data_IF_126534155939
#
_entry.id   IF_126534155939
#
_cell.length_a   1.000
_cell.length_b   1.000
_cell.length_c   1.000
_cell.angle_alpha   90.00
_cell.angle_beta   90.00
_cell.angle_gamma   90.00
#
_symmetry.space_group_name_H-M   'P 1'
#
loop_
_entity.id
_entity.type
_entity.pdbx_description
1 polymer ?
#
# COMPACT_ATOMS: atom_id res chain seq x y z
N UNK A 1 -8.42 32.31 -17.59
CA UNK A 1 -9.82 31.61 -17.54
C UNK A 1 -9.26 30.00 -17.98
N UNK A 2 -9.52 29.52 -16.80
CA UNK A 2 -9.44 27.46 -17.17
C UNK A 2 -10.36 27.06 -18.57
N UNK A 3 -9.68 26.60 -18.94
CA UNK A 3 -10.51 26.06 -20.42
C UNK A 3 -11.23 25.23 -19.65
N UNK A 4 -12.75 24.78 -20.15
CA UNK A 4 -13.53 23.96 -19.77
C UNK A 4 -13.64 22.47 -20.34
N UNK A 5 -12.98 21.76 -19.55
CA UNK A 5 -12.43 20.05 -19.82
C UNK A 5 -13.50 19.50 -20.72
N UNK A 6 -13.55 19.48 -21.75
CA UNK A 6 -14.52 18.79 -22.78
C UNK A 6 -14.81 17.29 -22.22
N UNK A 7 -15.75 17.33 -21.40
CA UNK A 7 -16.27 15.50 -20.98
C UNK A 7 -16.34 15.06 -22.15
N UNK A 8 -15.51 13.95 -22.72
CA UNK A 8 -15.55 13.15 -24.13
C UNK A 8 -16.44 11.77 -24.07
N UNK A 9 -16.88 11.45 -22.78
CA UNK A 9 -17.48 10.54 -22.67
C UNK A 9 -18.30 10.28 -21.39
N UNK A 10 -19.06 11.48 -20.80
CA UNK A 10 -20.00 11.27 -19.55
C UNK A 10 -19.77 10.47 -18.39
N UNK A 11 -18.54 10.19 -18.66
CA UNK A 11 -17.45 9.12 -17.30
C UNK A 11 -16.67 9.70 -16.95
N UNK A 12 -16.76 10.27 -15.53
CA UNK A 12 -15.63 11.01 -15.10
C UNK A 12 -14.49 10.00 -14.67
N UNK A 13 -14.62 8.69 -14.12
CA UNK A 13 -13.86 7.87 -13.31
C UNK A 13 -14.17 6.30 -14.14
N UNK A 14 -12.72 5.87 -14.60
CA UNK A 14 -13.02 4.34 -14.58
C UNK A 14 -12.27 3.40 -13.19
N UNK A 15 -13.05 2.68 -13.00
CA UNK A 15 -12.48 2.48 -11.69
C UNK A 15 -11.56 0.67 -12.23
N UNK A 16 -10.47 0.64 -11.83
CA UNK A 16 -9.88 -0.85 -12.53
C UNK A 16 -9.72 -1.80 -11.14
N UNK A 17 -10.10 -2.92 -11.12
CA UNK A 17 -9.79 -4.01 -10.69
C UNK A 17 -9.20 -5.48 -10.23
N UNK A 18 -8.07 -5.16 -10.62
CA UNK A 18 -7.37 -6.52 -10.63
C UNK A 18 -7.79 -7.80 -9.53
N UNK A 19 -7.87 -8.72 -10.03
CA UNK A 19 -8.83 -9.97 -9.55
C UNK A 19 -7.93 -11.09 -9.79
N UNK A 20 -7.68 -12.10 -9.11
CA UNK A 20 -7.04 -13.46 -8.63
C UNK A 20 -7.57 -14.35 -7.53
N UNK A 21 -8.14 -15.35 -7.82
CA UNK A 21 -8.65 -15.69 -6.96
C UNK A 21 -9.80 -15.74 -5.52
N UNK A 22 -10.33 -14.67 -6.05
CA UNK A 22 -10.88 -13.80 -4.71
C UNK A 22 -12.33 -13.59 -5.14
N UNK A 23 -13.00 -14.52 -5.43
CA UNK A 23 -14.54 -14.13 -5.86
C UNK A 23 -15.87 -14.15 -4.78
N UNK A 24 -14.78 -14.23 -3.91
CA UNK A 24 -15.51 -13.44 -2.76
C UNK A 24 -16.11 -12.06 -2.04
N UNK A 25 -14.46 -11.20 -2.25
CA UNK A 25 -13.93 -10.09 -1.79
C UNK A 25 -14.68 -9.04 -3.27
N UNK A 26 -14.55 -9.45 -4.20
CA UNK A 26 -14.93 -8.88 -5.32
C UNK A 26 -16.43 -8.18 -5.03
N UNK A 27 -17.35 -9.15 -4.50
CA UNK A 27 -18.84 -9.78 -4.44
C UNK A 27 -18.64 -8.04 -3.66
N UNK A 28 -18.19 -8.04 -2.32
CA UNK A 28 -18.24 -6.90 -1.11
C UNK A 28 -17.70 -5.88 -1.71
N UNK A 29 -16.99 -5.21 -2.56
CA UNK A 29 -16.09 -3.75 -3.65
C UNK A 29 -17.29 -3.53 -4.22
N UNK A 30 -18.16 -4.26 -5.19
CA UNK A 30 -19.08 -3.85 -5.66
C UNK A 30 -20.28 -3.65 -5.01
N UNK A 31 -20.51 -4.60 -3.93
CA UNK A 31 -22.08 -3.87 -3.33
C UNK A 31 -21.46 -2.25 -2.64
N UNK A 32 -20.30 -1.97 -2.11
CA UNK A 32 -19.84 -0.80 -1.92
C UNK A 32 -19.78 0.27 -3.02
N UNK A 33 -19.57 -0.14 -4.15
CA UNK A 33 -19.77 0.64 -5.57
C UNK A 33 -21.21 1.02 -5.74
N UNK A 34 -21.85 0.49 -5.90
CA UNK A 34 -23.50 0.45 -5.70
C UNK A 34 -23.91 1.58 -4.78
N UNK A 35 -23.33 1.62 -3.41
CA UNK A 35 -23.98 2.64 -2.70
C UNK A 35 -23.40 4.13 -2.78
N UNK A 36 -22.48 4.18 -3.54
CA UNK A 36 -22.13 5.54 -4.35
C UNK A 36 -22.99 6.48 -4.41
N UNK A 37 -22.90 7.34 -3.79
CA UNK A 37 -23.83 9.22 -3.44
C UNK A 37 -23.70 9.67 -5.13
N UNK A 38 -22.30 9.70 -5.72
CA UNK A 38 -22.17 9.60 -7.35
C UNK A 38 -21.77 8.62 -8.25
N UNK A 39 -22.60 8.44 -9.43
CA UNK A 39 -22.85 7.26 -9.80
C UNK A 39 -21.80 7.14 -11.79
N UNK A 40 -21.15 8.64 -11.94
CA UNK A 40 -20.21 9.09 -13.20
C UNK A 40 -19.17 8.21 -13.31
N UNK A 41 -18.96 7.03 -12.97
CA UNK A 41 -17.67 5.71 -13.37
C UNK A 41 -17.91 4.66 -13.89
N UNK A 42 -17.68 3.95 -14.36
CA UNK A 42 -17.50 2.79 -14.98
C UNK A 42 -16.28 1.84 -14.05
N UNK A 43 -16.61 0.59 -14.11
CA UNK A 43 -15.97 -0.36 -13.30
C UNK A 43 -15.92 -1.50 -14.24
N UNK A 44 -14.36 -1.56 -14.39
CA UNK A 44 -13.44 -2.78 -15.29
C UNK A 44 -12.78 -3.55 -14.18
N UNK A 45 -13.53 -5.00 -14.05
CA UNK A 45 -13.08 -5.82 -13.24
C UNK A 45 -12.13 -6.77 -14.28
N UNK A 46 -10.81 -6.79 -14.09
CA UNK A 46 -9.90 -7.68 -14.81
C UNK A 46 -9.51 -8.73 -13.91
N UNK A 47 -10.00 -10.54 -14.48
CA UNK A 47 -9.86 -11.63 -13.95
C UNK A 47 -8.62 -12.05 -13.96
N UNK A 48 -7.25 -12.22 -13.67
CA UNK A 48 -5.65 -12.60 -14.37
C UNK A 48 -5.58 -14.07 -14.11
N UNK A 49 -6.30 -14.88 -14.68
CA UNK A 49 -6.36 -16.34 -14.69
C UNK A 49 -6.24 -17.10 -13.48
N UNK A 50 -7.74 -16.84 -12.91
CA UNK A 50 -7.88 -17.65 -11.77
C UNK A 50 -8.07 -19.07 -12.50
N UNK A 51 -8.19 -19.77 -10.99
CA UNK A 51 -8.93 -20.83 -11.10
C UNK A 51 -10.13 -20.96 -11.14
N UNK A 52 -10.58 -20.08 -9.97
CA UNK A 52 -12.44 -19.82 -9.94
C UNK A 52 -12.03 -18.04 -10.19
N UNK A 53 -13.07 -18.38 -10.97
CA UNK A 53 -13.26 -16.96 -11.55
C UNK A 53 -14.63 -16.33 -11.41
N UNK A 54 -14.68 -15.09 -11.52
CA UNK A 54 -16.23 -13.96 -10.86
C UNK A 54 -17.05 -13.65 -11.80
N UNK A 55 -16.88 -14.23 -12.98
CA UNK A 55 -17.57 -13.89 -14.02
C UNK A 55 -19.40 -13.79 -13.38
N UNK A 56 -19.53 -14.68 -12.52
CA UNK A 56 -21.18 -14.66 -12.31
C UNK A 56 -21.87 -14.14 -10.90
N UNK A 57 -20.88 -13.21 -10.72
CA UNK A 57 -20.95 -12.69 -9.48
C UNK A 57 -20.62 -11.22 -10.18
N UNK A 58 -19.98 -10.73 -11.33
CA UNK A 58 -19.86 -9.94 -11.31
C UNK A 58 -21.54 -9.35 -12.45
N UNK A 59 -21.79 -10.49 -13.13
CA UNK A 59 -22.93 -10.04 -14.09
C UNK A 59 -24.04 -9.87 -13.07
N UNK A 60 -23.97 -10.33 -11.78
CA UNK A 60 -25.37 -10.06 -11.10
C UNK A 60 -25.12 -8.52 -10.79
N UNK A 61 -24.47 -7.85 -11.08
CA UNK A 61 -24.40 -5.93 -10.64
C UNK A 61 -24.34 -5.18 -12.02
N UNK A 62 -24.78 -6.05 -13.31
CA UNK A 62 -25.20 -5.05 -14.92
C UNK A 62 -26.14 -4.23 -14.67
N UNK A 63 -27.13 -4.63 -13.80
CA UNK A 63 -28.66 -3.99 -13.62
C UNK A 63 -28.36 -3.05 -12.70
N UNK A 64 -27.01 -2.58 -11.94
CA UNK A 64 -26.65 -1.78 -11.02
C UNK A 64 -25.58 -0.90 -11.04
N UNK A 65 -24.59 -1.21 -11.91
CA UNK A 65 -22.92 -0.66 -12.10
C UNK A 65 -22.67 -0.37 -13.46
N UNK A 66 -22.67 0.20 -14.39
CA UNK A 66 -21.44 0.23 -15.65
C UNK A 66 -20.23 -0.43 -15.25
N UNK A 67 -20.75 -1.87 -15.22
CA UNK A 67 -19.35 -2.77 -14.91
C UNK A 67 -19.12 -3.90 -16.25
N UNK A 68 -17.95 -4.27 -16.26
CA UNK A 68 -17.08 -5.11 -17.46
C UNK A 68 -16.53 -5.89 -16.83
N UNK A 69 -16.82 -6.93 -17.03
CA UNK A 69 -15.61 -8.32 -16.63
C UNK A 69 -14.74 -8.93 -17.99
N UNK A 70 -13.44 -8.81 -18.01
CA UNK A 70 -12.45 -9.28 -18.54
C UNK A 70 -11.43 -9.89 -17.90
N UNK A 71 -11.93 -11.41 -18.55
CA UNK A 71 -10.83 -12.60 -18.59
C UNK A 71 -9.18 -12.54 -19.70
N UNK A 72 -8.47 -12.89 -18.49
CA UNK A 72 -7.17 -12.99 -19.61
C UNK A 72 -5.50 -13.75 -18.94
N UNK A 73 -4.84 -14.35 -19.18
CA UNK A 73 -3.99 -15.40 -18.72
C UNK A 73 -2.59 -14.29 -17.79
N UNK A 74 -2.36 -14.94 -16.35
CA UNK A 74 -2.04 -14.52 -15.59
C UNK A 74 -0.53 -13.44 -15.55
N UNK A 75 -0.56 -12.86 -15.72
CA UNK A 75 0.77 -11.79 -16.12
C UNK A 75 0.86 -11.09 -14.19
N UNK A 76 -0.19 -11.38 -13.10
CA UNK A 76 -0.05 -10.38 -12.46
C UNK A 76 -0.44 -9.40 -12.27
N UNK A 77 -0.57 -8.18 -10.95
CA UNK A 77 -1.48 -7.40 -10.67
C UNK A 77 -0.95 -5.98 -11.74
N UNK A 78 0.21 -5.53 -11.58
CA UNK A 78 0.88 -4.39 -12.55
C UNK A 78 0.11 -4.81 -13.75
N UNK A 79 0.39 -5.58 -14.55
CA UNK A 79 -0.11 -5.74 -15.70
C UNK A 79 -1.32 -6.16 -16.07
N UNK A 80 -2.24 -6.55 -14.96
CA UNK A 80 -3.63 -6.61 -14.98
C UNK A 80 -4.05 -5.35 -14.83
N UNK A 81 -3.62 -4.48 -14.39
CA UNK A 81 -3.94 -2.83 -14.17
C UNK A 81 -3.80 -2.11 -15.39
N UNK A 82 -2.70 -2.53 -16.21
CA UNK A 82 -2.30 -2.21 -17.40
C UNK A 82 -2.82 -2.17 -18.09
N UNK A 83 -3.68 -3.41 -18.48
CA UNK A 83 -4.71 -4.11 -18.97
C UNK A 83 -5.95 -3.23 -19.07
N UNK A 84 -6.20 -2.86 -17.78
CA UNK A 84 -7.79 -2.01 -17.39
C UNK A 84 -7.31 -0.50 -18.08
N UNK A 85 -6.60 0.04 -17.75
CA UNK A 85 -5.88 1.48 -18.13
C UNK A 85 -6.44 1.85 -19.68
N UNK A 86 -5.81 0.37 -20.37
CA UNK A 86 -6.24 0.57 -21.89
C UNK A 86 -7.22 0.93 -22.31
N UNK A 87 -8.46 0.28 -21.40
CA UNK A 87 -9.65 0.00 -21.59
C UNK A 87 -10.51 0.94 -21.28
N UNK A 88 -10.46 2.05 -20.03
CA UNK A 88 -10.68 2.87 -19.65
C UNK A 88 -11.29 4.19 -20.41
N UNK A 89 -12.28 4.50 -20.28
CA UNK A 89 -12.80 5.64 -20.51
C UNK A 89 -13.21 6.85 -20.19
N UNK A 90 -13.14 6.93 -18.99
CA UNK A 90 -12.85 8.29 -17.56
C UNK A 90 -11.68 8.83 -17.96
N UNK A 91 -12.03 10.13 -17.27
CA UNK A 91 -10.97 11.12 -17.59
C UNK A 91 -9.52 10.63 -16.52
N UNK A 92 -10.41 9.55 -15.46
CA UNK A 92 -9.85 9.32 -13.80
C UNK A 92 -9.97 8.16 -14.19
N UNK A 93 -8.34 7.06 -14.42
CA UNK A 93 -8.37 5.93 -13.56
C UNK A 93 -7.93 5.68 -12.30
N UNK A 94 -8.92 5.10 -11.39
CA UNK A 94 -8.92 4.44 -10.22
C UNK A 94 -8.95 3.27 -10.08
N UNK A 95 -7.62 3.27 -9.37
CA UNK A 95 -7.27 1.80 -8.80
C UNK A 95 -7.62 1.04 -7.32
N UNK A 96 -8.25 0.09 -7.37
CA UNK A 96 -8.64 -0.36 -6.23
C UNK A 96 -8.30 -1.97 -6.08
N UNK A 97 -7.91 -2.46 -4.76
CA UNK A 97 -7.86 -3.93 -4.74
C UNK A 97 -9.09 -4.85 -4.81
N UNK A 98 -9.22 -6.02 -5.30
CA UNK A 98 -10.68 -6.60 -4.73
C UNK A 98 -10.78 -6.22 -3.26
N UNK A 99 -10.03 -6.44 -2.76
CA UNK A 99 -10.21 -6.56 -0.61
C UNK A 99 -10.62 -5.68 -0.38
N UNK A 100 -10.94 -4.69 -1.41
CA UNK A 100 -11.57 -3.17 -0.29
C UNK A 100 -12.88 -2.84 -0.01
N UNK A 101 -13.37 -2.04 0.66
CA UNK A 101 -14.80 -1.39 0.68
C UNK A 101 -14.54 0.02 0.71
N UNK A 102 -15.70 0.63 0.13
CA UNK A 102 -15.28 1.83 -0.50
C UNK A 102 -15.95 2.70 -0.04
N UNK A 103 -16.04 3.88 1.08
CA UNK A 103 -17.14 4.81 1.73
C UNK A 103 -18.08 5.22 0.71
N UNK A 104 -19.29 5.84 1.11
CA UNK A 104 -20.72 5.93 0.18
C UNK A 104 -20.01 7.34 -0.40
N UNK A 105 -19.41 8.08 0.30
CA UNK A 105 -18.96 9.35 -0.08
C UNK A 105 -17.53 9.44 -1.36
N UNK A 106 -17.10 8.17 -0.88
CA UNK A 106 -15.57 8.44 -1.99
C UNK A 106 -15.66 8.92 -3.49
N UNK A 107 -16.64 9.03 -4.15
CA UNK A 107 -16.21 9.94 -5.00
C UNK A 107 -16.80 10.96 -5.32
N UNK A 108 -17.67 11.52 -4.08
CA UNK A 108 -17.98 12.44 -4.58
C UNK A 108 -16.68 14.05 -3.80
N UNK A 109 -16.31 13.05 -2.54
CA UNK A 109 -14.75 14.01 -1.87
C UNK A 109 -13.69 14.26 -2.96
N UNK A 110 -14.00 12.88 -3.83
CA UNK A 110 -12.78 13.05 -4.75
C UNK A 110 -12.81 13.96 -5.63
N UNK A 111 -14.04 14.01 -6.15
CA UNK A 111 -14.84 15.14 -7.53
C UNK A 111 -14.44 16.52 -6.96
N UNK A 112 -14.75 16.85 -5.76
CA UNK A 112 -14.91 18.38 -5.26
C UNK A 112 -13.43 18.30 -4.53
N UNK A 113 -12.46 17.54 -4.74
CA UNK A 113 -11.29 18.01 -4.47
C UNK A 113 -10.25 18.18 -5.49
N UNK A 114 -10.72 17.33 -7.09
CA UNK A 114 -10.10 17.77 -7.96
C UNK A 114 -10.50 18.93 -9.34
N UNK A 115 -11.93 19.37 -8.74
CA UNK A 115 -12.36 20.50 -9.05
C UNK A 115 -11.71 21.58 -8.58
N UNK A 116 -11.29 21.63 -7.32
CA UNK A 116 -10.71 22.74 -6.52
C UNK A 116 -8.97 22.78 -6.95
N UNK A 117 -8.48 21.40 -7.46
CA UNK A 117 -7.31 21.65 -7.44
C UNK A 117 -6.84 20.88 -9.15
N UNK A 118 -7.09 21.64 -9.93
CA UNK A 118 -7.52 20.96 -11.32
C UNK A 118 -5.66 20.83 -11.54
N UNK A 119 -4.93 21.08 -11.26
CA UNK A 119 -3.60 21.03 -11.57
C UNK A 119 -2.99 19.88 -11.01
N UNK A 120 -3.34 18.86 -10.18
CA UNK A 120 -3.55 17.30 -9.59
C UNK A 120 -3.62 16.54 -10.72
N UNK A 121 -2.78 15.34 -11.01
CA UNK A 121 -2.51 14.39 -11.77
C UNK A 121 -2.50 13.05 -10.95
N UNK A 122 -2.45 12.91 -10.26
CA UNK A 122 -2.27 11.84 -9.33
C UNK A 122 -3.10 11.83 -7.92
N UNK A 123 -3.56 10.90 -7.22
CA UNK A 123 -4.15 11.51 -6.13
C UNK A 123 -3.94 9.69 -5.37
N UNK A 124 -4.02 9.78 -4.14
CA UNK A 124 -4.51 8.29 -3.23
C UNK A 124 -5.18 8.65 -2.08
N UNK A 125 -5.53 8.35 -1.47
CA UNK A 125 -6.53 8.17 0.48
C UNK A 125 -5.88 7.19 0.95
N UNK A 126 -6.05 7.43 2.39
CA UNK A 126 -5.17 6.56 3.60
C UNK A 126 -6.31 5.65 3.28
N UNK A 127 -5.73 4.57 4.06
CA UNK A 127 -6.53 3.17 4.52
C UNK A 127 -6.95 3.20 5.64
N UNK A 128 -7.67 2.23 6.23
CA UNK A 128 -8.99 2.70 7.35
C UNK A 128 -9.03 0.98 7.63
N UNK A 129 -9.27 0.41 8.91
CA UNK A 129 -10.16 -0.51 9.81
C UNK A 129 -11.70 -0.29 9.16
N UNK A 130 -12.29 -1.34 8.85
CA UNK A 130 -13.72 -1.35 8.80
C UNK A 130 -14.49 -1.85 10.07
N UNK A 131 -14.96 -1.04 10.57
CA UNK A 131 -15.86 -1.95 12.41
C UNK A 131 -16.00 -3.54 12.26
N UNK A 132 -16.33 -3.61 11.22
CA UNK A 132 -16.32 -5.43 11.08
C UNK A 132 -15.61 -6.42 10.71
N UNK A 133 -14.42 -5.56 10.82
CA UNK A 133 -12.92 -6.27 10.66
C UNK A 133 -12.62 -6.71 11.85
N UNK A 134 -11.76 -8.26 12.31
CA UNK A 134 -11.45 -9.11 13.22
C UNK A 134 -10.42 -8.13 13.93
N UNK A 135 -10.20 -8.68 14.92
CA UNK A 135 -9.41 -7.96 16.33
C UNK A 135 -8.19 -7.94 15.91
N UNK A 136 -7.80 -9.16 14.78
CA UNK A 136 -6.33 -9.20 14.25
C UNK A 136 -6.16 -8.40 13.33
N UNK A 137 -7.03 -8.31 12.47
CA UNK A 137 -6.97 -7.23 11.41
C UNK A 137 -7.16 -5.86 11.67
N UNK A 138 -7.34 -5.70 13.04
CA UNK A 138 -8.08 -4.15 13.66
C UNK A 138 -6.64 -4.09 13.91
N UNK A 139 -5.65 -4.94 14.81
CA UNK A 139 -4.36 -4.67 15.20
C UNK A 139 -3.27 -4.36 14.17
N UNK A 140 -3.35 -5.16 13.08
CA UNK A 140 -2.74 -5.48 11.87
C UNK A 140 -3.07 -3.98 11.02
N UNK A 141 -4.10 -3.36 11.36
CA UNK A 141 -4.25 -1.98 10.75
C UNK A 141 -3.87 -0.85 11.61
N UNK A 142 -3.88 -0.68 12.71
CA UNK A 142 -3.44 -0.08 13.91
C UNK A 142 -1.93 -0.23 13.87
N UNK A 143 -0.92 -1.15 13.69
CA UNK A 143 0.42 -1.49 13.36
C UNK A 143 1.00 -0.61 12.26
N UNK A 144 0.36 -0.84 10.85
CA UNK A 144 0.36 -0.22 9.71
C UNK A 144 0.19 1.41 9.94
N UNK A 145 -0.80 2.04 10.79
CA UNK A 145 -0.76 3.41 10.59
C UNK A 145 -0.43 3.88 11.86
N UNK A 146 0.30 2.97 13.03
CA UNK A 146 0.64 4.40 13.73
C UNK A 146 1.78 4.75 13.93
N UNK A 147 1.78 6.04 14.46
CA UNK A 147 3.32 6.29 14.54
C UNK A 147 4.27 6.00 15.03
N UNK A 148 4.09 5.02 16.54
CA UNK A 148 5.25 3.90 16.81
C UNK A 148 5.85 3.47 16.02
N UNK A 149 5.61 3.00 14.61
CA UNK A 149 5.82 1.79 14.24
C UNK A 149 6.30 2.43 12.94
N UNK A 150 5.29 3.35 12.21
CA UNK A 150 5.82 4.03 10.54
C UNK A 150 6.23 5.29 10.36
N UNK A 151 6.40 6.40 11.69
CA UNK A 151 6.71 7.22 11.84
C UNK A 151 5.90 8.04 10.80
N UNK A 152 4.97 8.11 11.14
CA UNK A 152 3.34 8.77 10.61
C UNK A 152 3.64 8.58 9.21
N UNK A 153 4.57 8.10 8.30
CA UNK A 153 4.46 7.99 6.42
C UNK A 153 2.72 7.55 5.69
N UNK A 154 2.20 6.79 6.75
CA UNK A 154 0.63 6.71 6.49
C UNK A 154 0.44 7.11 7.19
N UNK A 155 0.05 8.26 7.77
CA UNK A 155 -0.70 9.62 8.27
C UNK A 155 -1.78 10.31 7.72
N UNK A 156 -2.82 10.76 7.84
CA UNK A 156 -3.90 10.85 7.10
C UNK A 156 -3.51 12.41 6.83
N UNK A 157 -2.52 13.21 7.18
CA UNK A 157 -2.72 14.63 6.47
C UNK A 157 -2.45 15.10 5.17
N UNK A 158 -2.97 15.85 4.57
CA UNK A 158 -2.92 16.49 3.18
C UNK A 158 -1.76 17.13 2.99
N UNK A 159 -1.05 16.08 2.04
CA UNK A 159 0.16 16.28 1.32
C UNK A 159 -0.28 16.68 -0.39
N UNK A 160 0.39 18.16 -0.78
CA UNK A 160 0.49 18.36 -2.14
C UNK A 160 2.18 18.12 -2.75
N UNK A 161 1.88 17.57 -4.14
CA UNK A 161 2.97 17.30 -5.03
C UNK A 161 4.27 16.48 -5.01
N UNK A 162 3.90 15.56 -3.89
CA UNK A 162 5.38 14.06 -3.34
C UNK A 162 4.87 13.12 -3.00
N UNK A 163 3.19 13.08 -2.93
CA UNK A 163 2.28 11.95 -2.02
C UNK A 163 3.01 11.09 -3.23
N UNK A 164 3.36 9.85 -2.65
CA UNK A 164 3.40 8.84 -3.31
C UNK A 164 2.09 7.68 -2.71
N UNK A 165 1.24 7.73 -3.68
CA UNK A 165 -0.06 6.47 -3.92
C UNK A 165 0.23 5.12 -3.53
N UNK A 166 -0.78 4.26 -3.04
CA UNK A 166 -0.50 2.44 -3.03
C UNK A 166 -1.25 2.37 -3.96
N UNK A 167 -1.09 1.45 -4.74
CA UNK A 167 -2.26 1.02 -5.59
C UNK A 167 -3.62 -0.14 -5.08
N UNK A 168 -3.90 0.00 -3.83
CA UNK A 168 -5.28 -0.01 -3.35
C UNK A 168 -6.17 1.19 -3.37
N UNK A 169 -5.31 2.16 -3.62
CA UNK A 169 -6.26 3.28 -3.19
C UNK A 169 -6.23 4.37 -4.06
N UNK A 170 -5.35 4.50 -5.60
CA UNK A 170 -4.80 5.59 -6.52
C UNK A 170 -5.74 5.67 -8.04
N UNK A 171 -5.98 7.20 -7.79
CA UNK A 171 -6.09 7.48 -9.14
C UNK A 171 -5.09 8.36 -10.32
N UNK A 172 -5.47 8.15 -11.20
CA UNK A 172 -4.21 8.83 -12.12
C UNK A 172 -5.29 9.16 -13.08
N UNK A 173 -4.90 10.96 -13.71
CA UNK A 173 -5.40 11.26 -14.98
C UNK A 173 -5.01 10.53 -16.18
N UNK A 174 -5.95 10.39 -17.33
CA UNK A 174 -5.78 10.18 -18.48
C UNK A 174 -3.77 10.49 -19.09
N UNK A 175 -3.86 12.24 -18.69
CA UNK A 175 -2.14 12.37 -19.11
C UNK A 175 -1.15 11.71 -18.24
N UNK A 176 -1.50 11.50 -16.91
CA UNK A 176 -0.72 10.79 -16.22
C UNK A 176 -0.33 9.25 -16.81
N UNK A 177 -1.18 9.02 -17.29
CA UNK A 177 -1.34 7.18 -17.44
C UNK A 177 -0.54 7.14 -19.07
N UNK A 178 -0.64 7.84 -20.10
CA UNK A 178 0.06 8.44 -21.10
C UNK A 178 1.85 8.80 -21.09
N UNK A 179 1.67 9.91 -20.23
CA UNK A 179 3.18 10.23 -19.64
C UNK A 179 3.94 9.03 -19.45
N UNK A 180 3.42 8.16 -18.62
CA UNK A 180 4.40 7.44 -17.65
C UNK A 180 4.06 6.30 -18.43
N UNK A 181 2.87 5.86 -19.11
CA UNK A 181 2.80 4.40 -20.05
C UNK A 181 3.02 3.09 -18.87
N UNK A 182 1.77 3.03 -18.21
CA UNK A 182 1.70 2.21 -16.80
C UNK A 182 2.61 1.68 -15.88
N UNK A 183 2.29 0.71 -15.19
CA UNK A 183 3.13 0.09 -14.53
C UNK A 183 4.23 -0.98 -15.52
N UNK A 184 5.50 -0.44 -14.86
CA UNK A 184 6.97 -1.50 -15.56
C UNK A 184 7.14 -2.18 -15.00
N UNK A 185 7.03 -2.71 -14.14
CA UNK A 185 6.51 -4.31 -12.88
C UNK A 185 5.33 -4.72 -12.49
N UNK A 186 5.38 -5.83 -12.28
CA UNK A 186 4.31 -6.54 -11.91
C UNK A 186 4.69 -7.29 -10.36
N UNK A 187 5.43 -7.27 -9.98
CA UNK A 187 6.28 -7.79 -8.50
C UNK A 187 7.15 -6.47 -7.61
N UNK A 188 6.76 -7.35 -6.15
CA UNK A 188 7.61 -6.23 -5.36
C UNK A 188 7.68 -4.56 -5.59
N UNK A 189 6.81 -4.16 -5.21
CA UNK A 189 6.88 -2.62 -4.94
C UNK A 189 6.62 -1.81 -6.30
N UNK A 190 5.79 -2.55 -7.18
CA UNK A 190 5.21 -2.14 -8.77
C UNK A 190 4.79 -1.00 -8.22
N UNK A 191 3.53 -0.69 -7.49
CA UNK A 191 2.86 0.40 -6.70
C UNK A 191 4.30 1.73 -6.40
N UNK A 192 5.17 1.35 -6.14
CA UNK A 192 6.00 2.48 -5.22
C UNK A 192 7.39 2.77 -6.46
N UNK A 193 7.40 2.36 -7.77
CA UNK A 193 8.48 2.17 -8.61
C UNK A 193 7.48 3.27 -9.74
N UNK A 194 6.37 2.86 -9.64
CA UNK A 194 5.11 3.42 -10.73
C UNK A 194 4.81 4.70 -10.13
N UNK A 195 4.42 5.01 -8.28
CA UNK A 195 4.25 5.71 -7.99
C UNK A 195 5.96 7.23 -7.75
N UNK A 196 6.97 6.35 -7.78
CA UNK A 196 8.05 7.66 -8.32
C UNK A 196 8.31 7.86 -9.06
N UNK A 197 7.92 7.72 -10.18
CA UNK A 197 8.12 7.58 -11.79
C UNK A 197 6.98 8.71 -12.09
N UNK A 198 5.48 8.58 -11.48
CA UNK A 198 4.78 9.66 -12.25
C UNK A 198 5.32 10.77 -11.55
N UNK A 199 6.17 11.04 -10.68
CA UNK A 199 7.04 12.14 -9.56
C UNK A 199 8.04 12.71 -10.48
N UNK A 200 8.75 11.73 -10.85
CA UNK A 200 9.42 11.83 -11.79
C UNK A 200 9.41 12.20 -13.17
N UNK A 201 8.20 12.27 -13.51
CA UNK A 201 7.70 13.06 -14.96
C UNK A 201 7.02 14.33 -14.67
N UNK A 202 7.23 14.98 -13.42
CA UNK A 202 7.24 16.19 -13.08
C UNK A 202 5.29 16.31 -12.69
N UNK A 203 4.67 15.14 -12.70
CA UNK A 203 3.14 14.89 -12.49
C UNK A 203 3.16 15.17 -10.60
N UNK A 204 2.39 16.27 -10.46
CA UNK A 204 1.79 16.65 -9.41
C UNK A 204 0.58 15.66 -8.49
N UNK A 205 1.48 14.93 -7.22
CA UNK A 205 0.53 14.41 -6.46
C UNK A 205 0.29 14.59 -5.62
N UNK A 206 -1.44 14.43 -5.11
CA UNK A 206 -2.31 14.65 -3.23
C UNK A 206 -2.93 13.39 -2.96
N UNK A 207 -2.48 13.48 -1.43
CA UNK A 207 -3.22 13.04 -0.58
C UNK A 207 -4.26 13.19 -0.54
N UNK A 208 -5.69 12.71 -0.56
CA UNK A 208 -6.64 13.41 -0.34
C UNK A 208 -7.49 12.50 1.44
N UNK A 209 -7.34 13.54 2.05
CA UNK A 209 -7.73 12.51 3.29
C UNK A 209 -8.96 11.94 3.48
N UNK A 210 -10.29 12.58 2.89
CA UNK A 210 -11.42 11.88 2.79
C UNK A 210 -12.10 11.08 1.79
N UNK A 211 -10.40 10.95 1.07
CA UNK A 211 -11.02 9.70 0.23
C UNK A 211 -10.29 8.29 0.81
N UNK A 212 -10.83 7.86 1.71
CA UNK A 212 -11.04 6.93 2.25
C UNK A 212 -11.48 5.37 1.85
N UNK A 213 -10.13 4.57 2.17
CA UNK A 213 -10.45 3.17 1.84
C UNK A 213 -10.07 2.34 2.59
N UNK A 214 -11.66 1.24 2.94
CA UNK A 214 -11.36 -0.31 4.23
C UNK A 214 -10.84 -1.25 3.83
N UNK A 215 -8.85 -1.44 3.72
CA UNK A 215 -8.54 -2.00 2.86
C UNK A 215 -8.47 -3.54 4.42
N UNK A 216 -8.77 -4.70 3.69
CA UNK A 216 -9.30 -5.80 4.38
C UNK A 216 -7.52 -6.47 4.43
N UNK A 217 -7.30 -6.32 5.61
CA UNK A 217 -5.93 -6.96 6.59
C UNK A 217 -5.93 -8.24 6.16
N UNK A 218 -4.70 -8.91 6.49
CA UNK A 218 -4.40 -10.29 6.43
C UNK A 218 -5.08 -10.67 7.53
N UNK A 219 -5.54 -11.68 7.83
CA UNK A 219 -6.71 -12.47 8.75
C UNK A 219 -5.71 -13.28 9.98
N UNK A 220 -4.50 -13.42 9.92
CA UNK A 220 -3.65 -14.27 10.34
C UNK A 220 -2.05 -13.39 10.85
N UNK A 221 -1.59 -13.52 11.75
CA UNK A 221 0.19 -12.99 11.97
C UNK A 221 0.96 -13.74 10.87
N UNK A 222 0.70 -14.89 10.62
CA UNK A 222 1.94 -15.74 9.64
C UNK A 222 1.57 -15.31 8.21
N UNK A 223 0.74 -14.79 7.45
CA UNK A 223 0.24 -14.36 6.36
C UNK A 223 0.91 -12.62 6.14
N UNK A 224 0.74 -12.12 7.17
CA UNK A 224 0.82 -10.62 7.80
C UNK A 224 2.36 -10.32 7.72
N UNK A 225 3.53 -11.48 8.85
CA UNK A 225 4.75 -11.78 8.62
C UNK A 225 4.93 -11.71 7.24
N UNK A 226 4.76 -12.34 6.17
CA UNK A 226 5.33 -13.09 4.60
C UNK A 226 4.97 -11.83 4.34
N UNK A 227 3.75 -11.22 4.12
CA UNK A 227 3.33 -9.70 3.65
C UNK A 227 4.79 -8.92 4.04
N UNK A 228 4.83 -8.37 5.05
CA UNK A 228 5.79 -7.26 5.72
C UNK A 228 7.12 -7.49 5.35
N UNK A 229 7.35 -8.73 5.18
CA UNK A 229 8.78 -9.37 4.82
C UNK A 229 8.97 -8.72 3.32
N UNK A 230 8.12 -9.30 2.75
CA UNK A 230 8.19 -9.04 1.33
C UNK A 230 7.97 -7.24 0.93
N UNK A 231 7.99 -6.41 1.55
CA UNK A 231 7.83 -5.23 1.61
C UNK A 231 9.40 -4.55 2.06
N UNK A 232 9.87 -5.49 2.99
CA UNK A 232 11.11 -5.14 3.27
C UNK A 232 12.06 -5.69 2.06
N UNK A 233 12.20 -6.86 1.17
CA UNK A 233 12.40 -7.05 -0.50
C UNK A 233 12.30 -6.30 -1.18
N UNK A 234 10.95 -5.25 -1.28
CA UNK A 234 10.47 -4.76 -2.21
C UNK A 234 11.31 -3.47 -2.30
N UNK A 235 12.12 -2.90 -1.24
CA UNK A 235 12.74 -1.44 -0.87
C UNK A 235 13.56 -2.02 -1.34
N UNK A 236 14.89 -2.81 -1.27
CA UNK A 236 15.96 -3.25 -1.74
C UNK A 236 15.74 -3.08 -3.50
N UNK A 237 14.96 -3.67 -3.74
CA UNK A 237 14.50 -3.89 -5.29
C UNK A 237 14.31 -2.37 -6.10
N UNK A 238 13.40 -1.24 -5.65
CA UNK A 238 13.37 -0.34 -6.24
C UNK A 238 14.12 0.68 -6.64
N UNK A 239 15.69 0.36 -5.88
CA UNK A 239 16.77 0.98 -6.14
C UNK A 239 17.50 0.52 -7.44
N UNK A 240 17.06 -0.40 -7.73
CA UNK A 240 17.27 -0.50 -9.37
C UNK A 240 17.19 0.23 -10.49
N UNK A 241 16.19 0.73 -9.97
CA UNK A 241 15.11 1.88 -10.54
C UNK A 241 15.29 3.36 -10.57
N UNK A 242 15.84 3.76 -9.28
CA UNK A 242 15.76 4.84 -8.35
C UNK A 242 17.03 4.63 -7.36
N UNK A 243 18.39 4.77 -7.24
CA UNK A 243 19.58 4.39 -6.65
C UNK A 243 19.30 4.78 -5.26
N UNK A 244 18.74 6.41 -5.58
CA UNK A 244 18.72 7.17 -4.18
C UNK A 244 17.42 6.69 -3.25
N UNK A 245 16.42 5.91 -3.89
CA UNK A 245 15.34 5.36 -2.88
C UNK A 245 15.27 4.67 -1.61
N UNK A 246 16.61 4.37 -1.46
CA UNK A 246 16.94 3.88 -0.07
C UNK A 246 17.72 4.75 0.95
N UNK A 247 16.61 5.10 1.68
CA UNK A 247 17.08 6.66 2.70
C UNK A 247 17.03 5.51 4.29
N UNK A 248 18.68 6.04 5.35
CA UNK A 248 18.08 5.73 6.46
C UNK A 248 17.08 5.28 7.44
N UNK A 249 16.56 6.09 6.99
CA UNK A 249 14.75 5.57 7.71
C UNK A 249 14.29 3.94 7.52
N UNK A 250 14.89 4.06 6.17
CA UNK A 250 14.11 1.78 6.36
C UNK A 250 14.90 1.23 6.58
N UNK A 251 16.03 1.77 7.29
CA UNK A 251 17.15 0.51 8.02
C UNK A 251 16.65 0.09 9.50
N UNK A 252 15.61 1.66 9.81
CA UNK A 252 15.12 1.37 11.16
C UNK A 252 14.99 -0.09 11.55
N UNK A 253 14.09 -0.31 10.81
CA UNK A 253 13.13 -1.14 11.07
C UNK A 253 14.16 -2.71 11.36
N UNK A 254 15.29 -2.59 10.41
CA UNK A 254 16.42 -3.82 10.75
C UNK A 254 17.30 -3.83 12.18
N UNK A 255 17.41 -2.43 12.54
CA UNK A 255 18.39 -1.59 13.63
C UNK A 255 17.37 -2.21 14.84
N UNK A 256 15.58 -2.03 14.95
CA UNK A 256 15.33 -2.54 15.81
C UNK A 256 15.60 -4.05 16.04
N UNK A 257 15.39 -5.15 14.81
CA UNK A 257 15.78 -6.30 14.91
C UNK A 257 17.00 -7.05 15.28
N UNK A 258 18.21 -5.95 14.87
CA UNK A 258 19.42 -6.45 15.23
C UNK A 258 19.20 -5.75 17.00
N UNK A 259 18.77 -4.93 17.64
CA UNK A 259 18.63 -4.59 18.80
C UNK A 259 17.42 -5.84 19.57
N UNK A 260 17.21 -6.50 19.27
CA UNK A 260 16.26 -7.35 19.89
C UNK A 260 17.19 -8.78 20.07
N UNK A 261 17.41 -9.21 18.62
CA UNK A 261 18.85 -10.25 18.59
C UNK A 261 20.17 -10.11 19.31
N UNK A 262 20.18 -8.79 20.06
CA UNK A 262 21.54 -8.57 20.87
C UNK A 262 21.25 -8.38 22.13
N UNK A 263 19.60 -8.85 22.61
CA UNK A 263 19.10 -8.58 24.27
C UNK A 263 19.07 -9.68 24.66
N UNK A 264 19.39 -11.26 23.99
CA UNK A 264 19.17 -12.30 24.40
C UNK A 264 20.83 -12.69 24.61
N UNK A 265 21.96 -12.58 24.00
CA UNK A 265 23.63 -13.30 24.15
C UNK A 265 23.58 -11.50 25.40
N UNK A 266 23.63 -10.61 25.48
CA UNK A 266 23.71 -9.75 26.36
C UNK A 266 23.54 -10.24 27.55
N UNK A 267 21.63 -10.74 28.20
CA UNK A 267 21.33 -10.99 29.54
C UNK A 267 22.19 -12.29 29.51
N UNK A 268 22.66 -13.29 28.81
CA UNK A 268 23.29 -14.36 29.09
C UNK A 268 24.62 -14.19 29.66
N UNK A 269 25.40 -13.30 28.86
CA UNK A 269 26.54 -12.51 28.97
C UNK A 269 26.47 -12.13 30.20
N UNK A 270 25.23 -11.22 30.83
CA UNK A 270 25.63 -10.66 32.10
C UNK A 270 25.29 -11.88 33.21
N UNK A 271 24.47 -12.78 32.90
CA UNK A 271 24.46 -13.65 33.83
C UNK A 271 25.52 -14.11 33.89
N UNK A 272 26.84 -14.90 33.27
CA UNK A 272 27.67 -15.38 32.88
C UNK A 272 28.91 -14.88 33.54
N UNK A 273 28.73 -13.78 33.48
CA UNK A 273 30.07 -12.56 34.06
C UNK A 273 29.72 -12.10 35.79
N UNK A 274 28.38 -12.15 36.18
CA UNK A 274 28.51 -12.07 37.68
C UNK A 274 29.09 -10.51 37.47
N UNK A 275 28.34 -9.66 37.08
CA UNK A 275 28.59 -8.48 37.13
C UNK A 275 27.40 -7.68 37.28
N UNK A 276 27.27 -6.92 38.90
CA UNK A 276 25.95 -6.47 39.06
C UNK A 276 25.82 -5.15 38.04
N UNK A 277 27.17 -4.31 37.48
CA UNK A 277 26.91 -3.52 36.40
C UNK A 277 26.33 -3.51 35.17
N UNK A 278 26.99 -5.20 34.52
CA UNK A 278 26.72 -5.83 33.07
C UNK A 278 25.44 -6.45 33.34
N UNK A 279 24.53 -6.69 34.30
CA UNK A 279 23.29 -7.35 34.37
C UNK A 279 22.43 -5.83 34.67
N UNK A 280 22.53 -4.56 35.56
CA UNK A 280 22.07 -3.51 35.68
C UNK A 280 21.87 -3.16 33.80
N UNK A 281 22.87 -2.73 33.29
CA UNK A 281 22.97 -2.56 31.93
C UNK A 281 21.70 -2.78 31.00
N UNK A 282 22.19 -4.28 31.26
CA UNK A 282 20.93 -5.57 30.20
C UNK A 282 19.83 -5.43 30.21
N UNK A 283 19.25 -4.70 31.82
CA UNK A 283 17.72 -4.55 32.56
C UNK A 283 17.60 -3.53 31.85
N UNK A 284 18.24 -2.15 32.15
CA UNK A 284 18.73 -1.41 31.23
C UNK A 284 18.04 -0.87 29.80
N UNK A 285 18.55 -1.75 29.04
CA UNK A 285 18.68 -1.86 27.81
C UNK A 285 16.73 -3.04 27.39
N UNK A 286 16.50 -3.52 27.76
CA UNK A 286 14.94 -3.46 27.91
C UNK A 286 14.05 -2.64 28.38
N UNK A 287 14.03 -1.94 28.63
CA UNK A 287 13.31 -0.62 29.31
C UNK A 287 13.04 -0.35 28.26
N UNK A 288 13.14 0.37 26.92
CA UNK A 288 13.13 0.95 25.94
C UNK A 288 11.80 0.20 25.44
N UNK A 289 12.31 -0.64 24.91
CA UNK A 289 10.94 -1.98 24.05
C UNK A 289 9.82 -2.16 25.32
N UNK A 290 10.25 -1.98 26.45
CA UNK A 290 8.69 -2.43 27.51
C UNK A 290 8.31 -1.09 27.46
N UNK A 291 8.66 0.00 27.31
CA UNK A 291 8.30 1.38 27.17
C UNK A 291 7.23 1.17 26.31
N UNK A 292 7.69 0.86 25.02
CA UNK A 292 7.14 1.27 23.64
C UNK A 292 5.97 0.18 23.58
N UNK A 293 6.21 -1.19 23.89
CA UNK A 293 4.89 -1.96 23.55
C UNK A 293 3.88 -1.40 24.33
N UNK A 294 3.89 -1.11 25.78
CA UNK A 294 3.17 -0.35 26.60
C UNK A 294 1.88 0.77 26.03
N UNK A 295 3.66 1.61 25.38
CA UNK A 295 2.86 2.70 24.58
C UNK A 295 1.56 2.19 23.65
N UNK A 296 2.42 0.93 22.69
CA UNK A 296 1.39 0.76 21.51
C UNK A 296 0.23 0.08 22.53
N UNK A 297 0.22 -0.66 23.12
CA UNK A 297 -1.07 -1.17 23.88
C UNK A 297 -1.70 0.18 24.05
N UNK A 298 -2.05 1.32 24.78
CA UNK A 298 -2.57 2.15 24.77
C UNK A 298 -2.93 3.22 24.13
N UNK A 299 -2.07 3.23 23.36
CA UNK A 299 -2.74 3.54 21.82
C UNK A 299 -3.52 3.23 21.28
N UNK A 300 -3.42 1.92 21.20
CA UNK A 300 -4.43 1.22 20.38
C UNK A 300 -5.79 1.22 21.30
N UNK A 301 -6.10 0.83 22.20
CA UNK A 301 -6.49 0.84 23.14
C UNK A 301 -7.65 2.40 23.14
N UNK A 302 -6.95 3.41 23.16
CA UNK A 302 -7.19 4.46 22.81
C UNK A 302 -8.16 4.93 21.48
N UNK A 303 -7.57 4.53 20.75
CA UNK A 303 -7.84 4.55 18.99
C UNK A 303 -9.25 3.66 18.93
N UNK A 304 -9.33 2.59 19.19
CA UNK A 304 -9.99 1.47 18.96
C UNK A 304 -11.15 1.18 20.29
N UNK A 305 -10.90 1.44 20.98
CA UNK A 305 -11.77 1.17 22.54
C UNK A 305 -11.67 0.00 22.86
N UNK A 306 -10.68 -1.40 21.80
CA UNK A 306 -11.24 -2.65 21.86
C UNK A 306 -9.97 -3.31 22.81
N UNK A 307 -10.23 -3.55 23.87
CA UNK A 307 -9.42 -4.64 24.80
C UNK A 307 -8.34 -5.47 24.11
N UNK A 308 -9.18 -6.19 23.07
CA UNK A 308 -8.46 -7.72 22.54
C UNK A 308 -7.78 -6.88 21.32
N UNK A 309 -8.06 -6.07 20.65
CA UNK A 309 -7.05 -5.49 19.48
C UNK A 309 -5.67 -4.70 20.57
N UNK A 310 -6.17 -4.14 21.28
CA UNK A 310 -5.19 -2.91 21.93
C UNK A 310 -3.76 -4.17 22.87
N UNK A 311 -4.46 -5.56 23.17
CA UNK A 311 -3.44 -6.81 23.39
C UNK A 311 -2.78 -6.72 21.84
N UNK A 312 -3.04 -7.14 20.87
CA UNK A 312 -2.36 -7.79 19.61
C UNK A 312 -1.81 -6.29 19.18
N UNK A 313 -2.01 -5.44 19.39
CA UNK A 313 -1.57 -4.28 18.32
C UNK A 313 0.21 -4.62 18.62
N UNK A 314 0.91 -4.38 19.76
CA UNK A 314 2.30 -4.56 20.01
C UNK A 314 2.54 -5.63 19.45
N UNK A 315 2.11 -6.84 19.36
CA UNK A 315 2.64 -7.85 18.56
C UNK A 315 2.73 -7.70 17.19
N UNK A 316 1.52 -6.95 16.88
CA UNK A 316 1.57 -7.17 15.65
C UNK A 316 2.56 -5.70 14.63
N UNK A 317 3.08 -4.91 15.82
CA UNK A 317 4.41 -3.55 15.11
C UNK A 317 5.05 -4.27 15.62
N UNK A 318 5.71 -5.29 16.62
CA UNK A 318 6.67 -6.12 16.50
C UNK A 318 7.49 -7.33 15.54
N UNK A 319 6.07 -7.61 15.12
CA UNK A 319 6.38 -8.14 13.71
C UNK A 319 6.48 -7.83 12.30
N UNK A 320 6.24 -6.27 12.45
CA UNK A 320 6.27 -5.34 11.22
C UNK A 320 7.28 -5.33 11.25
N UNK A 321 7.86 -4.63 12.30
CA UNK A 321 9.43 -3.98 11.85
C UNK A 321 10.31 -5.09 11.95
N UNK A 322 10.10 -6.20 12.76
CA UNK A 322 11.47 -7.53 12.35
C UNK A 322 11.47 -8.25 11.29
N UNK A 323 9.86 -8.75 10.50
CA UNK A 323 10.03 -9.09 9.44
C UNK A 323 9.97 -7.91 8.42
N UNK A 324 10.05 -6.42 8.30
CA UNK A 324 10.68 -6.00 7.50
C UNK A 324 11.78 -5.84 7.27
N UNK A 325 12.47 -5.81 8.49
CA UNK A 325 13.88 -5.63 8.54
C UNK A 325 14.62 -6.74 7.80
N UNK A 326 14.46 -7.83 8.18
CA UNK A 326 14.58 -8.89 8.11
C UNK A 326 15.04 -9.58 6.40
N UNK A 327 13.51 -8.93 6.10
CA UNK A 327 13.16 -8.59 4.53
C UNK A 327 14.39 -7.75 4.16
N UNK A 328 14.44 -6.43 4.51
CA UNK A 328 15.39 -5.99 3.73
C UNK A 328 16.57 -5.63 4.07
N UNK A 329 17.11 -6.35 5.08
CA UNK A 329 18.41 -7.10 5.21
C UNK A 329 18.94 -8.37 4.50
N UNK A 330 17.85 -9.41 4.21
CA UNK A 330 18.32 -10.25 3.99
C UNK A 330 18.53 -10.21 2.04
N UNK A 331 17.42 -9.32 1.52
CA UNK A 331 17.48 -9.10 -0.13
C UNK A 331 19.02 -7.87 0.25
N UNK A 332 19.05 -7.03 1.03
CA UNK A 332 19.96 -6.03 0.69
C UNK A 332 21.84 -7.16 0.81
N UNK A 333 22.01 -8.25 1.48
CA UNK A 333 22.84 -8.91 1.56
C UNK A 333 22.75 -10.04 0.28
N UNK A 334 21.77 -10.42 -0.21
CA UNK A 334 21.83 -11.11 -1.26
C UNK A 334 22.25 -10.30 -2.89
N UNK A 335 21.28 -9.40 -2.86
CA UNK A 335 21.80 -8.38 -3.78
C UNK A 335 22.89 -7.70 -4.24
N UNK A 336 23.17 -6.88 -3.03
CA UNK A 336 24.47 -5.87 -2.71
C UNK A 336 25.60 -6.44 -2.61
N UNK A 337 25.68 -6.93 -1.59
CA UNK A 337 26.63 -7.91 -1.01
C UNK A 337 27.35 -9.05 -2.17
N UNK A 338 26.13 -10.26 -2.06
CA UNK A 338 26.67 -11.19 -3.07
C UNK A 338 26.26 -11.16 -4.57
N UNK A 339 25.89 -9.99 -4.89
CA UNK A 339 25.28 -9.92 -6.39
C UNK A 339 24.69 -10.56 -6.97
N UNK A 340 23.73 -11.22 -6.52
CA UNK A 340 22.87 -12.54 -7.07
C UNK A 340 22.16 -11.47 -8.16
N UNK A 341 21.84 -12.00 -9.42
CA UNK A 341 21.23 -11.44 -10.06
C UNK A 341 19.49 -11.44 -10.22
N UNK A 342 19.41 -12.65 -9.55
CA UNK A 342 18.06 -13.44 -9.72
C UNK A 342 16.91 -12.93 -8.52
N UNK A 343 17.21 -11.76 -8.25
CA UNK A 343 16.28 -11.31 -7.56
C UNK A 343 14.84 -10.85 -8.25
N UNK A 344 13.85 -11.29 -8.02
CA UNK A 344 12.38 -11.52 -8.50
C UNK A 344 11.79 -10.00 -8.76
N UNK A 345 12.06 -9.58 -9.49
CA UNK A 345 11.51 -8.23 -10.28
C UNK A 345 10.59 -8.91 -10.90
N UNK A 346 10.54 -9.97 -11.46
CA UNK A 346 9.71 -10.40 -12.99
C UNK A 346 10.12 -10.20 -14.00
N UNK A 347 8.86 -9.84 -14.89
CA UNK A 347 8.84 -8.87 -16.22
C UNK A 347 9.42 -7.36 -16.00
N UNK A 348 9.97 -7.14 -16.73
CA UNK A 348 10.19 -5.53 -16.63
C UNK A 348 9.39 -5.51 -18.50
N UNK A 349 8.47 -4.39 -18.23
CA UNK A 349 8.33 -3.50 -19.75
C UNK A 349 9.27 -2.56 -20.10
N UNK A 350 9.03 -1.90 -21.14
CA UNK A 350 9.36 -0.80 -21.75
C UNK A 350 8.49 0.26 -21.28
N UNK A 351 8.75 1.48 -20.52
CA UNK A 351 7.84 2.75 -20.18
C UNK A 351 8.73 3.69 -20.64
N UNK A 352 8.04 4.91 -20.72
CA UNK A 352 8.61 6.05 -21.69
C UNK A 352 9.72 6.66 -20.34
N UNK A 353 10.87 7.18 -21.39
CA UNK A 353 11.97 7.65 -20.28
C UNK A 353 11.65 8.65 -19.01
N UNK A 354 12.51 8.38 -18.16
CA UNK A 354 11.78 9.96 -17.05
C UNK A 354 12.84 10.92 -17.98
N UNK A 355 12.56 12.49 -17.61
CA UNK A 355 13.05 13.24 -18.19
C UNK A 355 14.50 13.66 -17.57
N UNK A 356 15.14 13.89 -18.40
CA UNK A 356 16.91 13.90 -17.70
C UNK A 356 17.03 15.25 -16.75
N UNK A 357 16.01 15.59 -16.69
CA UNK A 357 16.28 17.01 -15.23
C UNK A 357 14.66 16.38 -13.71
N UNK A 358 14.69 15.51 -13.40
CA UNK A 358 13.46 15.10 -12.62
C UNK A 358 13.34 16.31 -11.29
N UNK A 359 11.88 16.53 -11.07
CA UNK A 359 11.86 17.37 -9.58
C UNK A 359 12.47 16.05 -9.24
N UNK A 360 13.50 16.81 -7.96
CA UNK A 360 13.73 15.87 -6.75
C UNK A 360 12.37 15.22 -6.01
N UNK A 361 12.17 14.14 -5.84
CA UNK A 361 11.10 13.87 -4.71
C UNK A 361 11.41 13.97 -3.67
#
# INVERSE_FOLDING_TARGET
>A
MPRPQVLLSGVRFSVIVPLFNRPDEIRELLESLTAQTVQDFEVLVVEDGSDRDARDIVSAFEDRLDVQYFWKENERQGFTRNFGFERAKGDWMVVFDSDCLIPERYFEHVGEFLDQHPDVDVYGGPDAAHPSFTPIQKAISHAMTSFLTTGGIRGGQQQLGTYQPRSFNMGISRKAWEVSGGYRITVKGEDIEFSMRLIAHGLKSALIPEAVVYHKRRTDFRQFQKQVEFFGRARVNIRRFFPGSLRPMHWMPTMFLIYLLALGPFYVGGLVLDNGWVTFGVRMAFVPFVVWYVALFFEALLKTGEWRVAFLAPRAASMQLTAYGWGLLSEYVAVVVLRRRDSIIGEVRPVPPIPSNPPRP
#
